data_IF_192014526857
#
_entry.id   IF_192014526857
#
_cell.length_a   1.000
_cell.length_b   1.000
_cell.length_c   1.000
_cell.angle_alpha   90.00
_cell.angle_beta   90.00
_cell.angle_gamma   90.00
#
_symmetry.space_group_name_H-M   'P 1'
#
loop_
_entity.id
_entity.type
_entity.pdbx_description
1 polymer ?
#
# COMPACT_ATOMS: atom_id res chain seq x y z
N UNK A 1 47.01 -38.18 -28.71
CA UNK A 1 47.05 -37.95 -27.56
C UNK A 1 47.15 -36.49 -27.18
N UNK A 2 45.47 -35.74 -26.90
CA UNK A 2 45.30 -34.41 -26.45
C UNK A 2 44.45 -33.91 -27.36
N UNK A 3 42.85 -34.77 -27.15
CA UNK A 3 41.48 -33.90 -26.97
C UNK A 3 40.78 -34.03 -26.33
N UNK A 4 40.27 -33.92 -25.13
CA UNK A 4 39.19 -34.31 -24.27
C UNK A 4 39.53 -33.45 -22.55
N UNK A 5 39.86 -32.33 -22.95
CA UNK A 5 39.14 -31.68 -21.47
C UNK A 5 39.13 -30.35 -21.44
N UNK A 6 37.29 -30.23 -22.50
CA UNK A 6 36.92 -28.65 -22.23
C UNK A 6 35.73 -28.71 -22.61
N UNK A 7 34.98 -29.35 -21.95
CA UNK A 7 33.57 -29.66 -22.36
C UNK A 7 32.55 -29.73 -20.78
N UNK A 8 33.14 -29.32 -19.57
CA UNK A 8 32.18 -29.14 -18.34
C UNK A 8 32.10 -27.93 -17.55
N UNK A 9 32.53 -26.98 -17.90
CA UNK A 9 31.95 -25.82 -17.35
C UNK A 9 30.65 -24.92 -17.87
N UNK A 10 29.73 -25.60 -18.61
CA UNK A 10 29.13 -24.48 -19.34
C UNK A 10 27.49 -24.54 -18.86
N UNK A 11 27.60 -25.70 -18.09
CA UNK A 11 26.21 -25.95 -17.50
C UNK A 11 25.48 -25.64 -16.09
N UNK A 12 26.83 -25.20 -15.85
CA UNK A 12 26.36 -24.41 -14.27
C UNK A 12 25.20 -23.20 -13.71
N UNK A 13 25.49 -22.62 -14.86
CA UNK A 13 24.69 -21.10 -14.76
C UNK A 13 23.25 -21.37 -15.39
N UNK A 14 22.77 -22.19 -15.81
CA UNK A 14 21.27 -22.12 -16.20
C UNK A 14 20.38 -22.19 -15.66
N UNK A 15 21.09 -22.88 -13.93
CA UNK A 15 19.84 -23.61 -12.67
C UNK A 15 19.28 -22.37 -12.51
N UNK A 16 19.63 -21.24 -11.92
CA UNK A 16 19.44 -20.04 -11.17
C UNK A 16 18.51 -19.24 -12.39
N UNK A 17 18.42 -19.15 -12.97
CA UNK A 17 17.63 -18.25 -14.18
C UNK A 17 16.01 -18.65 -14.07
N UNK A 18 16.03 -20.30 -14.15
CA UNK A 18 14.78 -20.87 -14.31
C UNK A 18 14.13 -20.22 -12.55
N UNK A 19 14.54 -20.82 -11.43
CA UNK A 19 14.12 -20.36 -10.47
C UNK A 19 13.98 -18.90 -9.79
N UNK A 20 14.29 -18.20 -10.77
CA UNK A 20 14.06 -16.85 -10.21
C UNK A 20 12.68 -16.30 -11.15
N UNK A 21 12.58 -16.92 -12.45
CA UNK A 21 11.31 -16.50 -13.25
C UNK A 21 9.93 -17.22 -12.28
N UNK A 22 10.41 -18.54 -12.09
CA UNK A 22 8.99 -19.40 -10.96
C UNK A 22 9.23 -18.81 -10.13
N UNK A 23 9.52 -18.15 -9.26
CA UNK A 23 9.52 -17.38 -8.05
C UNK A 23 8.85 -16.18 -8.35
N UNK A 24 8.89 -15.26 -9.57
CA UNK A 24 8.49 -13.90 -9.81
C UNK A 24 7.01 -14.37 -10.31
N UNK A 25 6.99 -15.44 -10.68
CA UNK A 25 5.01 -15.86 -11.16
C UNK A 25 4.56 -16.59 -9.68
N UNK A 26 5.33 -17.19 -8.75
CA UNK A 26 4.48 -17.48 -7.58
C UNK A 26 4.23 -15.78 -6.80
N UNK A 27 4.92 -14.68 -6.74
CA UNK A 27 4.83 -13.88 -6.39
C UNK A 27 4.16 -12.71 -6.90
N UNK A 28 3.59 -12.99 -8.31
CA UNK A 28 2.49 -12.06 -9.12
C UNK A 28 1.39 -12.86 -8.81
N UNK A 29 0.69 -14.21 -8.89
CA UNK A 29 -0.28 -15.16 -8.45
C UNK A 29 -0.64 -14.63 -7.02
N UNK A 30 0.37 -14.40 -5.58
CA UNK A 30 0.55 -14.35 -4.84
C UNK A 30 -0.35 -12.28 -4.55
N UNK A 31 0.26 -12.09 -5.26
CA UNK A 31 -0.08 -10.43 -5.34
C UNK A 31 -1.95 -10.35 -5.73
N UNK A 32 -2.12 -11.09 -7.20
CA UNK A 32 -3.31 -10.96 -7.47
C UNK A 32 -4.49 -11.91 -7.02
N UNK A 33 -4.38 -13.08 -5.95
CA UNK A 33 -5.05 -13.65 -4.91
C UNK A 33 -5.73 -13.06 -4.42
N UNK A 34 -5.37 -11.69 -3.23
CA UNK A 34 -5.88 -10.67 -3.11
C UNK A 34 -6.65 -10.40 -3.65
N UNK A 35 -7.43 -10.26 -4.84
CA UNK A 35 -8.50 -9.54 -5.38
C UNK A 35 -9.92 -10.70 -5.18
N UNK A 36 -10.78 -9.84 -5.36
CA UNK A 36 -12.23 -10.50 -4.60
C UNK A 36 -12.97 -9.44 -3.67
N UNK A 37 -14.20 -10.31 -3.76
CA UNK A 37 -15.08 -9.85 -2.69
C UNK A 37 -14.57 -10.01 -1.04
N UNK A 38 -14.42 -9.49 -0.30
CA UNK A 38 -14.25 -9.79 1.12
C UNK A 38 -15.30 -9.20 2.27
N UNK A 39 -15.41 -10.19 3.23
CA UNK A 39 -15.75 -9.25 4.52
C UNK A 39 -14.83 -9.46 5.51
N UNK A 40 -14.29 -7.96 5.61
CA UNK A 40 -12.94 -7.69 6.21
C UNK A 40 -13.28 -7.02 7.81
N UNK A 41 -12.11 -7.67 8.86
CA UNK A 41 -12.23 -6.94 9.89
C UNK A 41 -10.98 -6.41 10.24
N UNK A 42 -10.94 -5.29 10.78
CA UNK A 42 -9.96 -4.55 11.53
C UNK A 42 -9.87 -4.65 12.77
N UNK A 43 -8.59 -5.10 13.37
CA UNK A 43 -8.90 -5.29 15.17
C UNK A 43 -7.01 -4.91 15.18
N UNK A 44 -7.10 -3.62 16.28
CA UNK A 44 -5.93 -3.00 16.61
C UNK A 44 -5.63 -3.11 18.05
N UNK A 45 -4.90 -3.31 19.05
CA UNK A 45 -4.54 -3.39 19.80
C UNK A 45 -3.37 -3.22 20.67
N UNK A 46 -2.93 -2.25 21.64
CA UNK A 46 -1.92 -1.00 21.94
C UNK A 46 -1.33 -2.64 22.88
N UNK A 47 0.07 -2.47 22.97
CA UNK A 47 0.84 -3.75 23.18
C UNK A 47 1.77 -3.79 24.25
N UNK A 48 2.88 -2.55 23.99
CA UNK A 48 4.09 -2.73 24.53
C UNK A 48 4.37 -0.86 24.79
N UNK A 49 4.56 -0.56 25.57
CA UNK A 49 5.42 1.24 25.72
C UNK A 49 6.73 0.83 26.56
N UNK A 50 7.59 1.61 26.31
CA UNK A 50 8.24 1.95 27.16
C UNK A 50 8.49 2.63 28.32
N UNK A 51 7.52 3.80 28.48
CA UNK A 51 6.68 3.89 29.79
C UNK A 51 5.97 3.20 30.93
N UNK A 52 6.33 3.19 32.13
CA UNK A 52 5.80 2.00 32.48
C UNK A 52 4.31 3.07 33.06
N UNK A 53 4.28 4.36 33.01
CA UNK A 53 2.82 4.79 33.60
C UNK A 53 2.03 5.33 32.42
N UNK A 54 2.34 4.50 31.08
CA UNK A 54 1.90 4.16 29.96
C UNK A 54 0.45 4.11 29.90
N UNK A 55 -1.16 4.62 30.29
CA UNK A 55 -2.06 3.51 29.63
C UNK A 55 -2.58 3.60 28.46
N UNK A 56 -2.60 2.21 28.19
CA UNK A 56 -3.17 1.81 26.44
C UNK A 56 -4.66 2.55 26.02
N UNK A 57 -4.55 3.14 24.53
CA UNK A 57 -5.66 3.26 24.44
C UNK A 57 -6.64 2.01 24.24
N UNK A 58 -8.09 2.13 24.37
CA UNK A 58 -8.82 0.82 23.76
C UNK A 58 -9.05 0.47 22.33
N UNK A 59 -8.98 -0.98 22.48
CA UNK A 59 -8.72 -2.22 21.22
C UNK A 59 -9.77 -1.06 20.56
N UNK A 60 -9.44 -0.82 19.52
CA UNK A 60 -10.18 -0.76 18.11
C UNK A 60 -10.58 -2.10 16.72
N UNK A 61 -12.06 -1.69 16.94
CA UNK A 61 -12.48 -2.81 16.12
C UNK A 61 -13.59 -2.20 14.97
N UNK A 62 -13.56 -2.93 13.95
CA UNK A 62 -14.32 -2.36 12.86
C UNK A 62 -14.64 -3.52 11.67
N UNK A 63 -15.57 -3.51 10.74
CA UNK A 63 -15.84 -4.19 9.57
C UNK A 63 -16.71 -3.30 8.63
N UNK A 64 -15.80 -4.14 7.30
CA UNK A 64 -16.60 -3.68 6.26
C UNK A 64 -16.65 -4.61 5.14
N UNK A 65 -17.47 -4.49 3.89
CA UNK A 65 -17.27 -5.26 2.90
C UNK A 65 -16.75 -4.67 1.80
N UNK A 66 -15.56 -5.45 1.36
CA UNK A 66 -14.34 -5.15 0.29
C UNK A 66 -14.46 -5.52 -0.98
N UNK A 67 -14.66 -4.73 -1.69
CA UNK A 67 -14.00 -5.21 -3.14
C UNK A 67 -12.92 -4.72 -3.63
N UNK A 68 -11.51 -5.79 -4.22
CA UNK A 68 -10.50 -5.24 -4.18
C UNK A 68 -10.36 -6.11 -5.81
N UNK A 69 -10.30 -4.74 -6.52
CA UNK A 69 -10.34 -4.85 -8.19
C UNK A 69 -9.08 -4.79 -8.73
N UNK A 70 -8.85 -5.92 -9.51
CA UNK A 70 -7.59 -5.44 -10.09
C UNK A 70 -7.70 -4.70 -11.47
N UNK A 71 -6.45 -3.57 -11.04
CA UNK A 71 -6.65 -2.36 -12.11
C UNK A 71 -5.53 -2.07 -13.09
N UNK A 72 -4.59 -2.68 -12.60
CA UNK A 72 -2.97 -3.05 -14.19
C UNK A 72 -2.34 -4.01 -13.24
N UNK A 73 -2.85 -4.90 -14.84
CA UNK A 73 -1.72 -6.04 -14.37
C UNK A 73 -1.07 -6.25 -15.90
N UNK A 74 0.82 -6.07 -15.68
CA UNK A 74 1.37 -6.17 -16.31
C UNK A 74 2.86 -6.90 -15.74
N UNK A 75 3.42 -7.36 -16.29
CA UNK A 75 4.72 -8.34 -15.95
C UNK A 75 5.75 -7.64 -14.91
N UNK A 76 5.78 -6.43 -14.52
CA UNK A 76 6.90 -6.00 -13.72
C UNK A 76 5.58 -4.89 -12.65
N UNK A 77 4.68 -4.84 -12.55
CA UNK A 77 3.30 -3.62 -12.06
C UNK A 77 2.16 -4.44 -12.16
N UNK A 78 1.42 -4.42 -10.51
CA UNK A 78 0.35 -4.93 -10.69
C UNK A 78 -0.30 -3.85 -10.00
N UNK A 79 -1.49 -3.90 -9.91
CA UNK A 79 -2.32 -2.86 -9.44
C UNK A 79 -3.76 -3.04 -8.60
N UNK A 80 -4.11 -3.01 -7.29
CA UNK A 80 -5.30 -3.23 -6.80
C UNK A 80 -5.71 -2.20 -6.35
N UNK A 81 -7.12 -1.61 -6.57
CA UNK A 81 -8.16 -0.95 -5.99
C UNK A 81 -9.00 -1.84 -5.16
N UNK A 82 -9.29 -1.25 -3.82
CA UNK A 82 -9.96 -1.68 -3.54
C UNK A 82 -10.84 -0.70 -2.64
N UNK A 83 -12.64 -0.72 -2.73
CA UNK A 83 -13.70 0.05 -2.37
C UNK A 83 -14.23 -0.85 -1.80
N UNK A 84 -14.77 -0.18 -0.33
CA UNK A 84 -15.79 -0.28 0.39
C UNK A 84 -16.93 -0.53 0.49
N UNK A 85 -17.71 -1.22 0.86
CA UNK A 85 -19.26 -1.28 0.80
C UNK A 85 -19.90 -0.78 2.25
N UNK A 86 -20.24 0.51 2.53
CA UNK A 86 -20.73 0.97 3.54
C UNK A 86 -22.04 1.05 3.86
N UNK A 87 -23.35 0.40 4.98
CA UNK A 87 -24.37 0.45 5.32
C UNK A 87 -25.12 -0.07 3.52
N UNK A 88 -24.26 -0.90 2.88
CA UNK A 88 -24.84 -2.16 1.62
C UNK A 88 -25.29 -0.90 0.72
N UNK A 89 -25.03 0.30 0.79
CA UNK A 89 -25.77 1.42 0.04
C UNK A 89 -24.65 2.44 -0.58
N UNK A 90 -23.26 2.62 -0.11
CA UNK A 90 -22.53 3.90 -0.36
C UNK A 90 -21.11 2.96 -0.89
N UNK A 91 -20.38 3.55 -1.82
CA UNK A 91 -19.04 2.55 -1.85
C UNK A 91 -18.45 3.56 -1.49
N UNK A 92 -17.20 3.82 -1.08
CA UNK A 92 -15.64 4.20 -0.76
C UNK A 92 -15.34 4.27 -1.70
N UNK A 93 -14.13 4.73 -2.72
CA UNK A 93 -13.13 4.43 -3.08
C UNK A 93 -11.82 4.43 -1.55
N UNK A 94 -11.34 3.40 -1.40
CA UNK A 94 -10.87 3.84 0.01
C UNK A 94 -9.42 3.54 0.09
N UNK A 95 -8.78 2.61 -0.47
CA UNK A 95 -7.17 3.10 -0.73
C UNK A 95 -6.86 1.77 -2.19
N UNK A 96 -5.48 1.93 -2.66
CA UNK A 96 -4.80 1.73 -3.50
C UNK A 96 -3.49 1.32 -3.28
N UNK A 97 -3.26 -0.16 -4.20
CA UNK A 97 -1.72 -0.80 -3.79
C UNK A 97 -1.37 -1.01 -5.21
N UNK A 98 -0.10 0.05 -5.61
CA UNK A 98 0.73 -1.01 -6.42
C UNK A 98 1.50 -1.73 -5.99
N UNK A 99 1.90 -2.84 -6.77
CA UNK A 99 2.96 -3.47 -6.58
C UNK A 99 3.95 -3.58 -8.11
N UNK A 100 5.19 -3.11 -7.69
CA UNK A 100 6.71 -3.34 -8.79
C UNK A 100 7.52 -3.84 -8.50
N UNK A 101 7.63 -4.70 -9.39
CA UNK A 101 8.63 -5.86 -9.48
C UNK A 101 10.36 -4.91 -9.28
N UNK A 102 11.07 -5.10 -8.43
CA UNK A 102 12.95 -4.43 -8.73
C UNK A 102 12.63 -2.66 -8.90
N UNK A 103 11.30 -2.35 -8.21
CA UNK A 103 11.75 -0.75 -8.01
C UNK A 103 12.48 -0.37 -7.62
N UNK A 104 12.89 0.81 -8.37
CA UNK A 104 14.17 1.92 -7.38
C UNK A 104 13.81 2.97 -6.81
N UNK A 105 11.99 3.25 -7.00
CA UNK A 105 11.96 4.55 -6.19
C UNK A 105 10.11 4.39 -5.58
N UNK A 106 11.11 4.73 -4.13
CA UNK A 106 10.02 4.84 -2.72
C UNK A 106 9.45 6.22 -2.41
N UNK A 107 8.36 6.33 -2.08
CA UNK A 107 8.09 7.20 -1.17
C UNK A 107 8.25 7.38 0.09
N UNK A 108 8.65 7.90 1.04
CA UNK A 108 8.47 7.51 2.32
C UNK A 108 7.74 8.48 3.05
N UNK A 109 6.98 8.31 3.98
CA UNK A 109 6.29 9.47 4.77
C UNK A 109 7.65 10.11 5.81
N UNK A 110 7.31 11.49 5.79
CA UNK A 110 8.54 12.29 6.69
C UNK A 110 7.56 12.63 7.80
N UNK A 111 6.72 13.67 7.66
CA UNK A 111 6.00 13.88 8.62
C UNK A 111 5.03 15.27 8.19
N UNK A 112 4.04 15.58 8.71
CA UNK A 112 3.14 16.77 8.41
C UNK A 112 2.77 16.52 6.98
N UNK A 113 2.04 15.64 6.39
CA UNK A 113 2.05 15.19 4.83
C UNK A 113 3.00 15.54 3.76
N UNK A 114 4.62 15.00 4.02
CA UNK A 114 5.25 15.56 3.37
C UNK A 114 5.60 13.67 3.21
N UNK A 115 6.65 13.64 1.93
CA UNK A 115 7.26 12.88 1.71
C UNK A 115 8.26 12.82 0.86
N UNK A 116 9.10 11.87 1.36
CA UNK A 116 10.95 12.41 0.67
C UNK A 116 10.57 11.21 -0.79
N UNK A 117 11.08 11.25 -1.92
CA UNK A 117 11.42 10.29 -2.60
C UNK A 117 12.86 9.88 -2.86
N UNK A 118 12.71 8.35 -1.76
CA UNK A 118 14.30 7.91 -2.22
C UNK A 118 14.53 7.26 -3.28
N UNK A 119 15.60 6.49 -3.99
CA UNK A 119 16.55 6.23 -5.04
C UNK A 119 16.85 5.24 -4.42
N UNK A 120 16.75 3.51 -4.52
CA UNK A 120 17.63 2.50 -4.38
C UNK A 120 18.51 1.66 -5.47
N UNK A 121 19.71 1.16 -5.14
CA UNK A 121 20.29 0.74 -6.48
C UNK A 121 19.43 -0.38 -6.80
N UNK A 122 19.97 -0.97 -8.02
CA UNK A 122 19.47 -2.19 -8.48
C UNK A 122 19.75 -3.37 -7.88
N UNK A 123 20.25 -3.83 -7.37
CA UNK A 123 21.03 -5.10 -5.78
C UNK A 123 20.12 -4.36 -4.97
N UNK A 124 19.82 -3.56 -4.18
CA UNK A 124 18.70 -3.28 -2.91
C UNK A 124 17.51 -3.75 -3.33
N UNK A 125 17.33 -3.76 -4.60
CA UNK A 125 15.74 -3.96 -4.87
C UNK A 125 15.78 -5.70 -5.50
N UNK A 126 16.81 -6.30 -5.97
CA UNK A 126 16.80 -7.26 -6.73
C UNK A 126 15.75 -8.62 -5.87
N UNK A 127 15.36 -9.17 -7.03
CA UNK A 127 13.66 -10.08 -6.53
C UNK A 127 12.88 -9.38 -5.68
N UNK A 128 12.75 -8.61 -5.19
CA UNK A 128 11.88 -7.29 -4.32
C UNK A 128 10.66 -7.12 -5.25
N UNK A 129 9.42 -7.39 -4.39
CA UNK A 129 8.22 -6.08 -5.24
C UNK A 129 8.14 -5.28 -4.21
N UNK A 130 8.30 -3.79 -4.53
CA UNK A 130 7.71 -2.48 -4.20
C UNK A 130 5.91 -2.52 -4.03
N UNK A 131 5.44 -2.46 -2.55
CA UNK A 131 4.26 -1.84 -2.26
C UNK A 131 4.18 -0.92 -2.26
N UNK A 132 3.41 0.37 -3.10
CA UNK A 132 3.13 1.26 -2.55
C UNK A 132 1.53 1.72 -2.48
N UNK A 133 1.41 2.63 -1.42
CA UNK A 133 -0.17 2.03 -0.70
C UNK A 133 -0.62 3.90 -0.98
N UNK A 134 -1.46 4.37 -1.53
CA UNK A 134 -2.57 5.49 -1.49
C UNK A 134 -3.56 5.50 -0.72
N UNK A 135 -3.62 6.79 -0.91
CA UNK A 135 -4.85 7.28 0.30
C UNK A 135 -6.61 7.23 -0.97
N UNK A 136 -7.85 7.71 -0.32
CA UNK A 136 -8.72 7.75 -0.96
C UNK A 136 -8.29 8.21 -2.07
N UNK A 137 -7.72 9.60 -2.28
CA UNK A 137 -7.40 10.59 -3.73
C UNK A 137 -6.50 9.75 -4.43
N UNK A 138 -5.78 8.69 -4.16
CA UNK A 138 -4.89 8.24 -4.74
C UNK A 138 -3.47 8.90 -4.76
N UNK A 139 -3.41 10.04 -3.52
CA UNK A 139 -2.35 10.75 -2.93
C UNK A 139 -0.99 9.91 -2.55
N UNK A 140 -0.16 9.61 -2.13
CA UNK A 140 0.87 8.80 -1.44
C UNK A 140 0.46 8.94 -0.02
N UNK A 141 0.62 7.33 0.46
CA UNK A 141 0.28 7.33 1.71
C UNK A 141 1.57 6.39 2.75
N UNK A 142 2.42 5.59 2.14
CA UNK A 142 3.05 4.61 2.34
C UNK A 142 3.52 3.81 1.50
N UNK A 143 4.84 3.69 0.99
CA UNK A 143 5.77 2.58 0.15
C UNK A 143 6.86 1.59 0.90
N UNK A 144 7.14 0.40 0.74
CA UNK A 144 8.13 -0.29 0.70
C UNK A 144 8.44 -1.76 -0.03
N UNK A 145 9.67 -1.68 0.28
CA UNK A 145 10.13 -3.08 -0.72
C UNK A 145 10.95 -4.11 0.26
N UNK A 146 10.41 -5.94 -0.37
CA UNK A 146 10.62 -6.63 0.30
C UNK A 146 10.58 -7.74 -0.87
N UNK A 147 11.15 -9.11 -0.21
CA UNK A 147 10.69 -10.34 -0.73
C UNK A 147 9.48 -11.31 -0.55
N UNK A 148 8.73 -11.71 -1.54
CA UNK A 148 7.89 -12.58 -1.17
C UNK A 148 8.61 -14.13 -0.83
N UNK A 149 7.97 -14.34 -0.06
CA UNK A 149 8.85 -15.79 0.41
C UNK A 149 7.55 -16.77 0.09
N UNK A 150 7.81 -18.15 0.07
CA UNK A 150 7.12 -19.11 -0.13
C UNK A 150 7.57 -20.46 0.21
N UNK A 151 7.26 -20.65 1.49
CA UNK A 151 7.64 -22.14 1.98
C UNK A 151 6.87 -22.48 2.87
N UNK A 152 6.79 -23.48 3.26
CA UNK A 152 6.08 -24.86 3.99
C UNK A 152 4.60 -24.40 4.06
N UNK A 153 4.12 -24.17 2.72
CA UNK A 153 2.86 -24.07 2.07
C UNK A 153 2.15 -22.65 2.70
N UNK A 154 3.33 -21.67 3.22
CA UNK A 154 2.82 -20.35 3.47
C UNK A 154 3.37 -19.30 2.38
N UNK A 155 2.44 -18.19 2.18
CA UNK A 155 3.27 -16.90 0.75
C UNK A 155 3.06 -15.68 1.99
N UNK A 156 4.24 -15.32 1.89
CA UNK A 156 3.54 -13.77 2.61
C UNK A 156 4.79 -12.77 2.26
N UNK A 157 4.41 -11.23 2.40
CA UNK A 157 5.49 -10.39 2.33
C UNK A 157 5.39 -9.65 3.58
N UNK A 158 6.68 -9.30 3.84
CA UNK A 158 7.06 -8.25 4.88
C UNK A 158 7.56 -6.99 4.70
N UNK A 159 7.52 -5.79 5.29
CA UNK A 159 8.40 -4.76 5.49
C UNK A 159 7.80 -3.71 6.45
N UNK A 160 8.87 -3.03 6.82
CA UNK A 160 8.94 -1.69 7.98
C UNK A 160 8.94 -0.12 7.13
N UNK A 161 7.93 0.20 7.17
CA UNK A 161 7.77 1.58 6.94
C UNK A 161 7.33 2.87 7.32
N UNK A 162 7.29 4.08 7.28
CA UNK A 162 6.61 5.27 7.77
C UNK A 162 5.70 5.29 7.06
N UNK A 163 4.57 5.83 8.07
CA UNK A 163 3.02 6.31 7.34
C UNK A 163 2.72 7.54 8.21
N UNK A 164 1.66 7.80 7.65
CA UNK A 164 0.47 8.70 7.95
C UNK A 164 -0.06 8.03 8.89
N UNK A 165 -0.76 8.79 10.09
CA UNK A 165 -1.55 8.54 11.30
C UNK A 165 -2.84 7.86 10.39
N UNK A 166 -3.45 6.25 10.68
CA UNK A 166 -4.78 5.98 10.18
C UNK A 166 -5.85 7.17 10.54
N UNK A 167 -7.35 7.02 9.94
CA UNK A 167 -7.91 8.23 9.98
C UNK A 167 -9.02 7.53 11.13
N UNK A 168 -8.61 7.05 11.75
CA UNK A 168 -9.42 6.55 13.56
C UNK A 168 -8.77 7.12 14.48
N UNK A 169 -7.58 8.17 14.14
CA UNK A 169 -6.39 8.90 15.20
C UNK A 169 -6.96 9.84 15.25
N UNK A 170 -6.86 10.90 13.94
CA UNK A 170 -6.95 12.03 13.80
C UNK A 170 -8.04 12.73 14.88
N UNK A 171 -9.14 12.24 15.26
CA UNK A 171 -10.23 13.28 16.65
C UNK A 171 -9.87 12.28 18.05
N UNK A 172 -8.87 11.42 17.99
CA UNK A 172 -8.56 10.44 19.53
C UNK A 172 -7.20 11.08 19.58
N UNK A 173 -6.52 10.80 19.29
CA UNK A 173 -4.92 10.65 19.61
C UNK A 173 -4.28 12.32 18.98
N UNK A 174 -3.60 12.78 19.83
CA UNK A 174 -2.01 13.79 19.20
C UNK A 174 -1.34 14.23 19.86
N UNK A 175 -0.61 12.74 20.61
CA UNK A 175 -0.16 12.21 21.36
C UNK A 175 1.32 11.58 20.38
N UNK A 176 1.39 11.75 19.23
CA UNK A 176 2.09 11.08 18.22
C UNK A 176 1.73 11.61 16.86
N UNK A 177 2.82 11.19 16.02
CA UNK A 177 3.11 11.57 14.90
C UNK A 177 2.97 10.69 13.59
N UNK A 178 3.81 9.78 13.67
CA UNK A 178 4.11 9.28 12.70
C UNK A 178 3.73 7.97 12.80
N UNK A 179 3.69 7.15 12.08
CA UNK A 179 3.06 5.11 12.40
C UNK A 179 4.36 4.62 11.49
N UNK A 180 5.16 3.91 12.26
CA UNK A 180 5.91 3.30 11.58
C UNK A 180 5.66 1.72 11.54
N UNK A 181 4.93 1.50 10.38
CA UNK A 181 3.89 0.14 10.06
C UNK A 181 5.08 -0.77 9.76
N UNK A 182 5.11 -1.86 10.45
CA UNK A 182 5.40 -3.38 9.93
C UNK A 182 4.54 -4.23 9.84
N UNK A 183 4.03 -3.87 8.43
CA UNK A 183 3.06 -4.65 7.31
C UNK A 183 3.46 -5.87 7.17
N UNK A 184 2.69 -6.98 7.18
CA UNK A 184 3.08 -8.63 6.88
C UNK A 184 1.72 -9.05 6.28
N UNK A 185 1.95 -8.78 4.42
CA UNK A 185 0.35 -9.57 3.71
C UNK A 185 1.06 -11.32 3.74
N UNK A 186 0.02 -11.87 4.40
CA UNK A 186 -0.17 -13.14 4.11
C UNK A 186 -1.42 -13.83 3.18
N UNK A 187 -1.19 -14.85 2.32
CA UNK A 187 -1.94 -15.68 2.04
C UNK A 187 -2.82 -16.95 2.62
N UNK A 188 -3.89 -16.85 2.98
CA UNK A 188 -4.59 -17.94 3.88
C UNK A 188 -5.75 -18.99 3.04
N UNK A 189 -6.02 -19.80 3.71
CA UNK A 189 -7.20 -20.31 3.28
C UNK A 189 -8.25 -19.79 3.14
N UNK A 190 -8.35 -18.93 4.17
CA UNK A 190 -10.09 -18.02 3.94
C UNK A 190 -9.94 -16.86 2.89
N UNK A 191 -8.64 -16.29 2.06
CA UNK A 191 -8.15 -15.29 1.64
C UNK A 191 -6.98 -14.17 2.06
N UNK A 192 -7.08 -13.63 2.87
CA UNK A 192 -5.49 -13.38 3.25
C UNK A 192 -5.24 -12.54 4.59
N UNK A 193 -4.34 -12.06 5.04
CA UNK A 193 -4.40 -11.16 6.31
C UNK A 193 -3.31 -10.36 6.09
N UNK A 194 -3.55 -8.87 6.60
CA UNK A 194 -2.38 -7.69 6.39
C UNK A 194 -2.65 -7.78 8.21
N UNK A 195 -1.52 -8.41 9.04
CA UNK A 195 -1.20 -8.25 10.34
C UNK A 195 -0.36 -6.92 10.31
N UNK A 196 -0.51 -5.99 11.54
CA UNK A 196 0.70 -5.25 11.55
C UNK A 196 1.07 -5.00 12.98
N UNK A 197 2.48 -4.64 13.12
CA UNK A 197 3.12 -4.43 13.94
C UNK A 197 3.92 -3.34 14.40
N UNK A 198 3.35 -2.23 14.19
CA UNK A 198 2.99 -1.23 14.36
C UNK A 198 4.27 -0.61 15.59
N UNK A 199 4.64 0.78 15.36
CA UNK A 199 5.12 1.60 16.68
C UNK A 199 4.76 3.22 16.14
N UNK A 200 3.62 3.04 16.96
CA UNK A 200 3.52 5.06 17.26
C UNK A 200 4.52 6.15 17.75
N UNK A 201 5.19 6.70 16.73
CA UNK A 201 6.43 7.77 17.23
C UNK A 201 6.14 9.32 17.51
N UNK A 202 6.60 9.85 17.92
CA UNK A 202 6.84 11.27 18.85
C UNK A 202 7.97 11.73 17.81
N UNK A 203 7.84 12.14 16.43
CA UNK A 203 9.35 12.64 15.49
C UNK A 203 8.82 14.07 15.43
N UNK A 204 10.10 14.99 16.13
CA UNK A 204 10.27 16.09 16.35
C UNK A 204 11.70 16.18 15.47
N UNK A 205 11.76 17.52 14.57
CA UNK A 205 12.48 17.89 13.73
C UNK A 205 14.06 18.15 13.94
N UNK A 206 15.50 17.80 13.90
CA UNK A 206 16.83 17.48 14.23
C UNK A 206 16.52 16.42 16.06
N UNK A 207 15.76 16.08 16.38
CA UNK A 207 15.75 15.05 17.58
C UNK A 207 15.51 13.97 17.49
N UNK A 208 15.80 12.68 18.11
CA UNK A 208 15.71 10.95 17.84
C UNK A 208 14.44 10.34 17.82
N UNK A 209 13.82 9.82 17.23
CA UNK A 209 12.62 9.69 16.94
C UNK A 209 12.27 8.51 18.74
N UNK A 210 11.22 9.13 19.21
CA UNK A 210 10.54 8.25 20.35
C UNK A 210 9.45 7.62 20.00
N UNK A 211 9.73 6.22 20.84
CA UNK A 211 8.70 5.38 20.82
C UNK A 211 7.58 5.59 21.94
N UNK A 212 6.65 5.78 21.69
CA UNK A 212 4.85 5.90 22.41
C UNK A 212 4.68 4.67 23.22
N UNK A 213 3.97 3.65 21.51
CA UNK A 213 3.33 2.84 21.77
C UNK A 213 3.78 1.44 21.02
N UNK A 214 3.82 0.22 21.34
CA UNK A 214 3.95 -0.22 19.90
C UNK A 214 2.23 -0.77 19.60
N UNK A 215 1.57 -1.40 18.84
CA UNK A 215 0.61 -1.30 18.38
C UNK A 215 0.40 -3.32 17.42
N UNK A 216 -0.66 -3.92 17.85
CA UNK A 216 -0.60 -4.90 17.11
C UNK A 216 -1.74 -4.70 16.16
N UNK A 217 -1.81 -4.94 15.06
CA UNK A 217 -3.20 -4.86 13.84
C UNK A 217 -3.03 -6.19 13.24
N UNK A 218 -4.71 -6.43 13.00
CA UNK A 218 -5.30 -7.74 12.70
C UNK A 218 -5.96 -6.90 11.15
N UNK A 219 -5.69 -6.99 10.04
CA UNK A 219 -6.79 -6.98 8.97
C UNK A 219 -6.86 -8.09 8.29
N UNK A 220 -8.07 -8.56 8.69
CA UNK A 220 -8.78 -9.90 7.99
C UNK A 220 -9.39 -9.97 7.03
N UNK A 221 -9.19 -10.16 5.84
CA UNK A 221 -9.56 -10.72 4.81
C UNK A 221 -10.46 -11.91 4.15
N UNK A 222 -11.53 -12.34 5.06
CA UNK A 222 -12.40 -13.17 4.62
C UNK A 222 -12.91 -13.19 3.23
N UNK A 223 -12.80 -14.20 2.16
CA UNK A 223 -13.42 -13.75 0.57
C UNK A 223 -14.60 -14.82 0.95
N UNK A 224 -15.73 -14.01 0.05
CA UNK A 224 -16.66 -13.95 0.22
C UNK A 224 -17.37 -14.15 -1.62
N UNK A 225 -18.30 -14.65 -1.90
CA UNK A 225 -19.31 -14.72 -2.98
C UNK A 225 -19.02 -13.49 -3.81
N UNK A 226 -18.50 -12.61 -4.67
CA UNK A 226 -18.44 -11.79 -5.24
C UNK A 226 -19.34 -11.01 -5.70
N UNK A 227 -20.76 -11.77 -5.55
CA UNK A 227 -22.08 -10.93 -6.04
C UNK A 227 -22.55 -10.32 -4.68
N UNK A 228 -21.63 -10.58 -3.41
CA UNK A 228 -21.59 -9.18 -2.01
C UNK A 228 -21.20 -8.10 -2.40
N UNK A 229 -20.31 -7.80 -3.60
CA UNK A 229 -19.44 -7.04 -3.69
C UNK A 229 -19.90 -6.22 -5.22
N UNK A 230 -21.37 -6.74 -5.37
CA UNK A 230 -21.76 -6.28 -6.85
C UNK A 230 -22.17 -4.68 -6.86
N UNK A 231 -22.60 -3.45 -6.09
CA UNK A 231 -22.70 -2.55 -5.89
C UNK A 231 -21.29 -1.93 -6.09
N UNK A 232 -20.42 -2.64 -5.49
CA UNK A 232 -18.81 -1.48 -5.67
C UNK A 232 -18.26 -2.14 -7.45
N UNK A 233 -18.36 -3.27 -7.96
CA UNK A 233 -18.31 -3.57 -8.82
C UNK A 233 -18.59 -2.67 -9.96
N UNK A 234 -20.25 -2.53 -9.88
CA UNK A 234 -20.93 -1.45 -10.54
C UNK A 234 -20.45 0.04 -10.52
N UNK A 235 -19.95 0.46 -9.28
CA UNK A 235 -20.04 1.83 -9.31
C UNK A 235 -18.38 1.99 -9.65
N UNK A 236 -17.65 1.14 -9.74
CA UNK A 236 -16.21 0.91 -10.44
C UNK A 236 -16.48 1.17 -11.90
N UNK A 237 -17.24 0.30 -12.49
CA UNK A 237 -17.26 0.55 -14.17
C UNK A 237 -17.67 1.53 -14.36
N UNK A 238 -18.62 2.90 -13.70
CA UNK A 238 -19.01 3.52 -13.99
C UNK A 238 -17.82 4.90 -14.07
N UNK A 239 -17.03 4.69 -12.54
CA UNK A 239 -16.12 5.67 -12.36
C UNK A 239 -14.29 5.79 -12.73
N UNK A 240 -13.70 4.37 -13.15
CA UNK A 240 -12.61 4.06 -12.95
C UNK A 240 -12.13 4.78 -14.32
N UNK A 241 -12.65 5.29 -15.35
CA UNK A 241 -12.03 5.76 -15.95
C UNK A 241 -11.85 7.22 -15.55
N UNK A 242 -11.94 8.27 -14.81
CA UNK A 242 -11.50 9.43 -14.03
C UNK A 242 -10.61 8.87 -13.10
N UNK A 243 -10.28 7.60 -12.07
CA UNK A 243 -9.72 7.37 -11.08
C UNK A 243 -8.32 7.34 -12.23
N UNK A 244 -8.78 6.44 -13.36
CA UNK A 244 -7.10 6.13 -14.52
C UNK A 244 -6.35 7.90 -14.42
N UNK A 245 -7.27 8.86 -14.76
CA UNK A 245 -6.60 10.12 -14.64
C UNK A 245 -6.04 10.83 -13.77
N UNK A 246 -6.67 10.81 -12.52
CA UNK A 246 -5.84 11.16 -11.55
C UNK A 246 -4.83 9.95 -11.18
N UNK A 247 -4.85 8.55 -11.24
CA UNK A 247 -3.40 8.23 -11.02
C UNK A 247 -2.57 8.64 -11.83
N UNK A 248 -2.80 8.90 -13.13
CA UNK A 248 -1.98 9.29 -14.29
C UNK A 248 -1.07 10.36 -13.67
N UNK A 249 -1.74 11.37 -13.42
CA UNK A 249 -1.64 12.55 -12.89
C UNK A 249 -0.14 12.66 -11.42
N UNK A 250 -1.16 11.54 -10.53
CA UNK A 250 -0.02 11.75 -9.56
C UNK A 250 1.45 10.54 -9.95
N UNK A 251 1.18 9.85 -10.77
CA UNK A 251 2.27 9.41 -11.39
C UNK A 251 3.40 10.36 -11.88
N UNK A 252 2.90 11.06 -12.76
CA UNK A 252 3.36 12.57 -13.33
C UNK A 252 4.31 13.06 -12.02
N UNK A 253 2.74 14.05 -10.95
CA UNK A 253 3.76 14.76 -9.97
C UNK A 253 4.65 13.62 -9.11
N UNK A 254 4.76 12.56 -8.69
CA UNK A 254 5.65 11.60 -8.33
C UNK A 254 7.23 11.47 -9.11
N UNK A 255 6.92 11.30 -10.46
CA UNK A 255 8.39 11.54 -10.99
C UNK A 255 9.29 12.82 -11.55
N UNK A 256 8.20 13.49 -11.12
CA UNK A 256 8.91 14.67 -11.44
C UNK A 256 9.87 15.56 -10.29
N UNK A 257 8.67 14.86 -8.69
CA UNK A 257 9.60 16.06 -7.86
C UNK A 257 10.06 14.82 -6.88
N UNK A 258 11.35 15.49 -5.95
CA UNK A 258 12.14 14.74 -5.05
C UNK A 258 11.51 14.66 -3.69
N UNK A 259 10.50 15.55 -3.33
CA UNK A 259 9.68 15.78 -1.95
C UNK A 259 8.11 16.07 -2.60
N UNK A 260 7.49 15.54 -1.79
CA UNK A 260 5.90 15.86 -1.88
C UNK A 260 5.22 16.34 -0.91
N UNK A 261 4.78 18.13 -0.41
CA UNK A 261 4.67 18.04 0.52
C UNK A 261 3.09 18.54 0.32
N UNK A 262 1.86 18.08 0.95
CA UNK A 262 0.30 18.62 0.79
C UNK A 262 -0.19 19.59 1.58
N UNK A 263 -0.90 20.49 1.39
CA UNK A 263 -1.58 20.92 2.14
C UNK A 263 -2.80 20.16 2.70
N UNK A 264 -3.19 20.16 3.89
CA UNK A 264 -4.37 19.58 4.21
C UNK A 264 -5.70 19.92 4.17
N UNK A 265 -5.84 21.01 3.84
CA UNK A 265 -7.01 22.19 3.33
C UNK A 265 -6.77 23.12 2.00
N UNK A 266 -7.57 23.11 0.92
CA UNK A 266 -7.44 24.58 0.02
C UNK A 266 -9.21 24.84 0.45
N UNK A 267 -9.26 26.09 0.81
CA UNK A 267 -10.61 26.71 0.75
C UNK A 267 -11.69 25.95 1.64
N UNK A 268 -11.05 26.08 2.70
CA UNK A 268 -11.63 24.23 4.13
C UNK A 268 -11.95 22.99 3.65
N UNK A 269 -11.70 22.73 1.92
CA UNK A 269 -11.82 21.39 1.74
C UNK A 269 -10.52 20.28 1.49
N UNK A 270 -10.93 19.47 1.49
CA UNK A 270 -9.81 18.53 1.50
C UNK A 270 -9.55 17.96 -0.07
N UNK A 271 -8.31 17.17 -0.23
CA UNK A 271 -7.90 17.02 -1.69
C UNK A 271 -9.18 15.90 -2.41
N UNK A 272 -9.55 15.21 -0.98
CA UNK A 272 -10.63 13.89 -1.99
C UNK A 272 -12.03 14.56 -2.71
N UNK A 273 -12.38 15.78 -1.58
CA UNK A 273 -13.35 16.47 -2.00
C UNK A 273 -13.71 16.70 -3.07
N UNK A 274 -12.67 17.69 -3.68
CA UNK A 274 -12.55 17.64 -5.19
C UNK A 274 -12.43 16.93 -5.95
N UNK A 275 -11.61 15.74 -5.95
CA UNK A 275 -11.56 15.16 -6.89
C UNK A 275 -12.50 13.93 -7.21
N UNK A 276 -13.72 14.05 -5.43
CA UNK A 276 -14.75 13.14 -5.71
C UNK A 276 -15.59 13.70 -6.29
N UNK A 277 -15.61 15.31 -6.60
CA UNK A 277 -17.10 16.12 -7.48
C UNK A 277 -16.40 15.95 -8.59
N UNK A 278 -15.27 15.69 -9.44
CA UNK A 278 -15.15 15.44 -10.48
C UNK A 278 -16.75 14.60 -11.39
N UNK A 279 -16.48 15.20 -12.70
CA UNK A 279 -17.32 14.15 -13.19
C UNK A 279 -16.63 13.29 -14.35
N UNK A 280 -17.01 12.05 -14.92
CA UNK A 280 -16.27 10.91 -15.38
C UNK A 280 -15.65 11.86 -16.28
N UNK A 281 -16.34 12.93 -17.41
CA UNK A 281 -15.64 13.15 -18.33
C UNK A 281 -14.54 14.09 -18.06
N UNK A 282 -14.38 14.64 -17.00
CA UNK A 282 -13.66 15.74 -16.49
C UNK A 282 -12.15 15.48 -16.91
N UNK A 283 -11.68 16.24 -17.47
CA UNK A 283 -10.22 16.82 -18.61
C UNK A 283 -9.11 16.46 -17.66
N UNK A 284 -7.75 16.38 -18.02
CA UNK A 284 -6.41 16.02 -17.18
C UNK A 284 -6.40 17.16 -16.65
N UNK A 285 -6.15 18.44 -17.44
CA UNK A 285 -6.18 19.88 -16.97
C UNK A 285 -7.01 20.10 -15.88
N UNK A 286 -8.06 19.73 -15.45
CA UNK A 286 -9.03 19.76 -14.23
C UNK A 286 -8.33 19.26 -13.44
N UNK A 287 -8.28 18.00 -13.14
CA UNK A 287 -7.36 17.17 -12.23
C UNK A 287 -6.18 18.14 -11.81
N UNK A 288 -5.14 17.88 -12.85
CA UNK A 288 -3.87 18.60 -12.95
C UNK A 288 -4.24 19.88 -12.17
N UNK A 289 -4.74 21.22 -11.95
CA UNK A 289 -4.87 22.11 -11.60
C UNK A 289 -5.37 21.79 -10.12
N UNK A 290 -6.41 20.78 -10.11
CA UNK A 290 -7.02 20.68 -8.42
C UNK A 290 -5.98 19.81 -8.07
N UNK A 291 -4.74 19.23 -8.45
CA UNK A 291 -3.56 18.61 -7.53
C UNK A 291 -2.65 19.63 -7.38
N UNK A 292 -2.15 20.07 -7.88
CA UNK A 292 -1.35 21.34 -7.70
C UNK A 292 -2.02 22.40 -7.07
N UNK A 293 -3.17 22.60 -6.83
CA UNK A 293 -3.65 23.44 -5.49
C UNK A 293 -3.11 23.20 -3.86
N UNK A 294 -3.15 21.80 -3.93
CA UNK A 294 -2.40 21.37 -2.82
C UNK A 294 -0.98 21.11 -2.88
N UNK A 295 -0.69 21.13 -4.01
CA UNK A 295 1.18 20.83 -3.80
C UNK A 295 1.60 22.52 -3.20
N UNK A 296 2.63 22.26 -1.95
CA UNK A 296 3.39 23.12 -1.55
C UNK A 296 4.75 23.58 -2.03
#
# INVERSE_FOLDING_TARGET
MKQLTLLSLLILTFSSVGNTQEKKTKDQKAIKDMCGCYEVKFKYAETFSPDIAYEKAYDYRASALEWAELVVDKENKIGIQHLLIVNDTMVIKHWRQDWEFQNQYVFNYKSKNTWGIKKFSKEDVSGQWTQKAYQVDDSPRYSGSATWVHVDGKSYWANKTDAPLPRREYSKRDDYNIMNRGNNVQLTGYGWLHEQDNDKIIRVDGEKDELLVQEKGYNIYRKIADEKCKLAKDWWKKNNKIWKKVRQEWDHVLAKNKEIKLKEKVDDKKLYQYLFALENNANKKDIEAIINQFLN
#
